data_IF_929458735746
#
_entry.id   IF_929458735746
#
_cell.length_a   1.000
_cell.length_b   1.000
_cell.length_c   1.000
_cell.angle_alpha   90.00
_cell.angle_beta   90.00
_cell.angle_gamma   90.00
#
_symmetry.space_group_name_H-M   'P 1'
#
loop_
_entity.id
_entity.type
_entity.pdbx_description
1 polymer ?
#
# COMPACT_ATOMS: atom_id res chain seq x y z
N UNK A 1 17.22 -20.65 1.34
CA UNK A 1 18.12 -19.12 1.78
C UNK A 1 16.81 -18.07 1.05
N UNK A 2 16.82 -18.60 0.28
CA UNK A 2 15.78 -17.17 0.05
C UNK A 2 14.33 -17.31 0.09
N UNK A 3 13.80 -17.86 1.31
CA UNK A 3 12.73 -17.53 2.10
C UNK A 3 12.41 -16.72 2.91
N UNK A 4 13.97 -16.81 3.97
CA UNK A 4 14.46 -15.97 4.91
C UNK A 4 14.91 -14.60 4.52
N UNK A 5 14.70 -14.29 3.55
CA UNK A 5 15.32 -12.74 2.87
C UNK A 5 13.82 -12.18 2.58
N UNK A 6 12.43 -12.62 2.71
CA UNK A 6 11.60 -11.76 2.20
C UNK A 6 10.61 -11.48 2.91
N UNK A 7 10.93 -11.99 4.09
CA UNK A 7 10.43 -12.11 5.57
C UNK A 7 10.79 -10.67 5.73
N UNK A 8 11.89 -10.31 5.92
CA UNK A 8 12.32 -8.83 6.36
C UNK A 8 11.97 -7.86 5.82
N UNK A 9 11.37 -8.49 4.49
CA UNK A 9 11.53 -7.01 3.25
C UNK A 9 9.96 -6.58 3.40
N UNK A 10 9.19 -7.92 3.20
CA UNK A 10 7.83 -7.78 3.32
C UNK A 10 7.46 -6.70 4.88
N UNK A 11 7.98 -7.17 5.93
CA UNK A 11 7.72 -6.64 7.26
C UNK A 11 8.66 -4.98 6.98
N UNK A 12 9.53 -4.80 6.56
CA UNK A 12 9.78 -3.44 6.36
C UNK A 12 9.00 -2.14 5.63
N UNK A 13 8.44 -2.57 4.74
CA UNK A 13 7.99 -2.38 3.78
C UNK A 13 6.20 -1.98 4.38
N UNK A 14 5.99 -2.97 4.57
CA UNK A 14 4.58 -3.02 5.31
C UNK A 14 4.43 -1.80 6.93
N UNK A 15 5.72 -2.14 7.85
CA UNK A 15 6.03 -0.74 8.86
C UNK A 15 6.06 0.46 8.07
N UNK A 16 6.96 1.22 6.94
CA UNK A 16 6.97 1.85 5.87
C UNK A 16 5.65 2.46 5.32
N UNK A 17 4.87 1.57 4.77
CA UNK A 17 3.11 1.55 4.53
C UNK A 17 2.29 1.85 5.62
N UNK A 18 2.38 1.32 6.93
CA UNK A 18 1.74 1.43 8.15
C UNK A 18 2.28 2.88 8.29
N UNK A 19 3.83 3.34 8.63
CA UNK A 19 3.92 4.56 8.85
C UNK A 19 2.65 6.12 8.02
N UNK A 20 2.81 5.64 6.72
CA UNK A 20 3.37 6.38 5.74
C UNK A 20 0.94 6.64 5.23
N UNK A 21 0.55 5.37 6.03
CA UNK A 21 -0.63 5.62 5.64
C UNK A 21 -1.11 5.85 7.02
N UNK A 22 -1.04 5.14 8.14
CA UNK A 22 -1.93 5.24 8.95
C UNK A 22 -1.89 6.37 10.01
N UNK A 23 -0.27 6.71 10.09
CA UNK A 23 -0.20 8.20 10.78
C UNK A 23 -0.96 9.27 10.29
N UNK A 24 -1.44 9.53 8.86
CA UNK A 24 -1.56 10.49 8.34
C UNK A 24 -3.55 10.16 8.58
N UNK A 25 -3.67 8.88 8.58
CA UNK A 25 -5.15 8.64 8.93
C UNK A 25 -5.54 9.00 10.40
N UNK A 26 -4.54 8.88 10.69
CA UNK A 26 -5.23 8.94 12.52
C UNK A 26 -5.23 10.44 12.95
N UNK A 27 -3.37 11.46 12.61
CA UNK A 27 -4.58 12.60 12.40
C UNK A 27 -5.82 13.30 11.42
N UNK A 28 -6.29 12.51 10.75
CA UNK A 28 -7.29 13.24 10.09
C UNK A 28 -8.53 13.13 10.75
N UNK A 29 -8.80 12.00 11.50
CA UNK A 29 -9.82 11.53 12.67
C UNK A 29 -9.69 12.41 13.98
N UNK A 30 -8.50 13.31 14.06
CA UNK A 30 -7.98 14.19 15.26
C UNK A 30 -7.51 12.87 16.71
N UNK A 31 -7.36 11.97 15.94
CA UNK A 31 -6.87 11.12 16.94
C UNK A 31 -5.40 11.80 17.72
N UNK A 32 -4.30 11.97 17.37
CA UNK A 32 -2.74 12.55 16.78
C UNK A 32 -3.09 13.68 17.40
N UNK A 33 -3.23 14.61 18.33
CA UNK A 33 -3.15 15.87 18.70
C UNK A 33 -1.80 16.70 18.57
N UNK A 34 -0.52 16.28 17.87
CA UNK A 34 0.65 16.83 17.39
C UNK A 34 0.48 17.02 16.09
N UNK A 35 0.94 18.56 15.48
CA UNK A 35 1.07 18.81 14.46
C UNK A 35 2.25 17.69 13.51
N UNK A 36 1.78 17.04 12.62
CA UNK A 36 2.78 15.96 11.85
C UNK A 36 3.55 16.95 10.88
N UNK A 37 5.25 16.40 10.99
CA UNK A 37 5.64 17.05 9.62
C UNK A 37 5.80 17.14 8.69
N UNK A 38 6.31 18.35 8.01
CA UNK A 38 5.47 18.31 6.79
C UNK A 38 6.00 17.78 5.62
N UNK A 39 6.81 16.69 5.71
CA UNK A 39 7.00 15.38 5.18
C UNK A 39 6.03 14.08 4.70
N UNK A 40 5.45 14.52 6.11
CA UNK A 40 4.58 13.09 6.26
C UNK A 40 3.42 14.18 5.45
N UNK A 41 2.50 15.16 5.99
CA UNK A 41 1.92 15.81 4.88
C UNK A 41 1.93 16.28 3.85
N UNK A 42 3.29 16.64 3.29
CA UNK A 42 3.17 17.17 1.95
C UNK A 42 4.19 15.77 1.20
N UNK A 43 4.11 14.57 1.55
CA UNK A 43 4.21 13.51 0.29
C UNK A 43 3.59 13.75 -0.65
N UNK A 44 3.73 14.09 -2.06
CA UNK A 44 2.96 14.52 -3.12
C UNK A 44 2.24 13.06 -3.32
N UNK A 45 0.96 13.80 -3.37
CA UNK A 45 0.08 12.47 -3.84
C UNK A 45 0.52 11.62 -5.06
N UNK A 46 1.44 11.91 -5.91
CA UNK A 46 2.01 11.02 -7.08
C UNK A 46 3.37 10.31 -6.15
N UNK A 47 4.20 10.43 -5.33
CA UNK A 47 4.95 9.66 -4.37
C UNK A 47 3.96 8.30 -4.35
N UNK A 48 2.86 8.63 -2.92
CA UNK A 48 2.00 7.87 -2.71
C UNK A 48 1.46 6.80 -3.35
N UNK A 49 1.20 7.88 -4.83
CA UNK A 49 0.68 6.02 -5.95
C UNK A 49 1.36 5.31 -6.08
N UNK A 50 2.66 5.80 -6.30
CA UNK A 50 3.79 4.69 -6.86
C UNK A 50 4.32 3.69 -5.88
N UNK A 51 4.09 4.17 -4.45
CA UNK A 51 4.27 3.12 -3.70
C UNK A 51 3.46 2.56 -3.25
N UNK A 52 2.15 2.75 -3.30
CA UNK A 52 1.01 1.76 -3.49
C UNK A 52 1.27 0.69 -5.32
N UNK A 53 1.44 1.34 -5.72
CA UNK A 53 1.73 0.51 -7.13
C UNK A 53 2.71 -0.65 -6.84
N UNK A 54 3.49 0.02 -6.26
CA UNK A 54 4.91 -0.99 -6.11
C UNK A 54 4.66 -2.13 -4.83
N UNK A 55 3.95 -1.65 -4.20
CA UNK A 55 3.31 -2.28 -2.60
C UNK A 55 2.45 -3.44 -3.22
N UNK A 56 1.69 -3.25 -4.71
CA UNK A 56 0.69 -4.06 -4.89
C UNK A 56 1.47 -4.91 -5.84
N UNK A 57 2.24 -4.46 -6.56
CA UNK A 57 3.11 -5.47 -7.44
C UNK A 57 3.73 -6.44 -6.08
N UNK A 58 4.73 -5.85 -5.41
CA UNK A 58 5.42 -7.02 -4.65
C UNK A 58 4.10 -7.77 -3.62
N UNK A 59 2.65 -7.56 -2.99
CA UNK A 59 2.18 -8.51 -2.80
C UNK A 59 1.58 -9.41 -3.37
N UNK A 60 1.31 -9.33 -5.15
CA UNK A 60 1.32 -10.30 -5.76
C UNK A 60 2.21 -11.30 -6.13
N UNK A 61 3.50 -10.53 -5.92
CA UNK A 61 4.78 -11.75 -6.16
C UNK A 61 4.95 -12.61 -5.04
N UNK A 62 4.50 -11.92 -3.80
CA UNK A 62 4.72 -12.68 -2.82
C UNK A 62 3.17 -14.22 -2.43
N UNK A 63 2.13 -14.09 -3.64
CA UNK A 63 0.98 -14.60 -3.70
C UNK A 63 2.34 -15.97 -4.07
N UNK A 64 2.49 -16.34 -4.86
CA UNK A 64 3.31 -17.14 -5.65
C UNK A 64 3.89 -18.11 -5.10
N UNK A 65 4.63 -17.68 -3.59
CA UNK A 65 5.16 -18.36 -2.55
C UNK A 65 4.25 -19.31 -1.94
N UNK A 66 2.57 -18.71 -1.72
CA UNK A 66 1.79 -18.99 -0.75
C UNK A 66 0.60 -19.62 -1.36
N UNK A 67 0.79 -20.23 -2.89
CA UNK A 67 -0.35 -20.83 -3.48
C UNK A 67 -1.04 -21.78 -2.96
N UNK A 68 -2.37 -21.67 -2.92
CA UNK A 68 -3.30 -22.85 -2.90
C UNK A 68 -3.97 -22.23 -1.07
N UNK A 69 -3.64 -21.36 -0.36
CA UNK A 69 -3.99 -21.50 1.17
C UNK A 69 -4.78 -19.97 0.64
N UNK A 70 -6.01 -19.88 1.74
CA UNK A 70 -7.02 -18.53 1.86
C UNK A 70 -6.26 -17.26 1.92
N UNK A 71 -5.47 -17.47 2.89
CA UNK A 71 -4.52 -15.84 2.72
C UNK A 71 -3.77 -15.82 1.34
N UNK A 72 -3.22 -16.61 0.76
CA UNK A 72 -2.68 -15.83 -0.93
C UNK A 72 -3.53 -15.46 -1.74
N UNK A 73 -4.89 -15.85 -1.52
CA UNK A 73 -6.02 -15.55 -2.36
C UNK A 73 -6.24 -13.76 -2.24
N UNK A 74 -6.75 -13.65 -0.88
CA UNK A 74 -6.69 -12.52 -0.29
C UNK A 74 -5.18 -11.30 -0.46
N UNK A 75 -4.31 -11.96 -0.22
CA UNK A 75 -3.27 -10.80 -0.51
C UNK A 75 -3.37 -10.91 -2.30
N UNK A 76 -3.60 -11.69 -3.32
CA UNK A 76 -3.92 -11.00 -4.76
C UNK A 76 -4.27 -10.21 -4.80
N UNK A 77 -5.70 -10.51 -4.18
CA UNK A 77 -7.29 -9.52 -4.33
C UNK A 77 -6.41 -8.31 -4.03
N UNK A 78 -6.09 -8.31 -2.66
CA UNK A 78 -5.46 -7.19 -2.62
C UNK A 78 -4.54 -6.34 -3.35
N UNK A 79 -3.17 -7.20 -3.63
CA UNK A 79 -2.57 -6.79 -4.66
C UNK A 79 -2.75 -6.37 -5.84
N UNK A 80 -3.80 -6.69 -6.53
CA UNK A 80 -4.88 -5.92 -7.94
C UNK A 80 -5.45 -4.64 -7.80
N UNK A 81 -6.09 -4.96 -6.25
CA UNK A 81 -6.72 -3.44 -5.85
C UNK A 81 -5.56 -2.37 -5.62
N UNK A 82 -4.40 -2.71 -5.30
CA UNK A 82 -3.51 -1.72 -5.09
C UNK A 82 -2.48 -1.00 -6.33
N UNK A 83 -2.62 -2.31 -6.84
CA UNK A 83 -2.04 -2.17 -8.00
C UNK A 83 -2.95 -1.02 -9.13
N UNK A 84 -3.90 -1.40 -9.32
CA UNK A 84 -5.37 -0.03 -9.69
C UNK A 84 -5.71 1.12 -9.25
N UNK A 85 -5.16 1.28 -7.80
CA UNK A 85 -5.47 2.22 -6.89
C UNK A 85 -4.33 3.15 -7.53
N UNK A 86 -3.14 2.57 -7.37
CA UNK A 86 -1.93 3.37 -7.79
C UNK A 86 -1.49 3.68 -9.09
N UNK A 87 -1.79 2.72 -9.92
CA UNK A 87 -1.33 2.92 -11.50
C UNK A 87 -2.58 3.51 -12.23
N UNK A 88 -3.26 3.47 -12.28
CA UNK A 88 -4.89 3.87 -12.68
C UNK A 88 -4.57 5.36 -12.69
N UNK A 89 -4.92 6.48 -11.56
CA UNK A 89 -4.48 7.39 -11.73
C UNK A 89 -2.94 7.91 -11.70
N UNK A 90 -2.18 7.49 -11.80
CA UNK A 90 -0.59 7.77 -12.81
C UNK A 90 -0.86 7.48 -14.05
N UNK A 91 -1.55 6.94 -14.71
CA UNK A 91 -1.90 7.03 -16.79
C UNK A 91 -2.50 7.83 -16.59
N UNK A 92 -3.30 7.93 -15.67
CA UNK A 92 -4.33 9.69 -15.89
C UNK A 92 -3.26 10.76 -16.13
N UNK A 93 -2.68 10.62 -15.31
CA UNK A 93 -1.42 12.04 -14.80
C UNK A 93 -0.82 12.34 -15.47
N UNK A 94 -0.27 10.94 -16.39
CA UNK A 94 0.88 11.09 -17.48
C UNK A 94 -0.21 11.57 -18.93
N UNK A 95 -1.43 11.09 -19.00
CA UNK A 95 -2.24 11.56 -20.15
C UNK A 95 -2.16 10.12 -20.96
N UNK A 96 -1.63 8.94 -20.47
CA UNK A 96 -1.87 8.01 -21.49
C UNK A 96 -3.39 7.38 -21.47
N UNK A 97 -4.21 7.58 -20.18
CA UNK A 97 -5.38 7.47 -20.57
C UNK A 97 -6.60 8.36 -19.95
N UNK A 98 -7.77 8.72 -20.38
CA UNK A 98 -8.40 10.02 -20.44
C UNK A 98 -9.32 9.91 -19.19
N UNK A 99 -9.25 8.63 -18.14
CA UNK A 99 -10.38 8.34 -17.20
C UNK A 99 -8.88 8.75 -15.87
N UNK A 100 -10.11 8.53 -14.64
CA UNK A 100 -9.47 8.03 -13.62
C UNK A 100 -11.05 7.79 -12.58
N UNK A 101 -10.31 6.85 -11.36
CA UNK A 101 -11.08 6.83 -10.57
C UNK A 101 -12.26 7.46 -10.29
N UNK A 102 -13.17 7.50 -9.92
CA UNK A 102 -14.03 8.75 -9.14
C UNK A 102 -13.93 8.32 -7.96
N UNK A 103 -13.75 9.37 -6.86
CA UNK A 103 -14.18 9.39 -5.32
C UNK A 103 -12.76 8.60 -4.29
N UNK A 104 -11.28 8.48 -5.64
CA UNK A 104 -10.04 8.53 -4.99
C UNK A 104 -9.84 10.02 -4.02
N UNK A 105 -10.55 9.86 -2.85
CA UNK A 105 -9.79 10.85 -2.09
C UNK A 105 -8.07 10.53 -1.55
N UNK A 106 -7.73 11.30 -0.66
CA UNK A 106 -6.38 11.15 0.34
C UNK A 106 -6.81 10.12 1.33
N UNK A 107 -8.28 10.32 2.05
CA UNK A 107 -8.31 9.09 2.67
C UNK A 107 -8.61 7.45 2.32
N UNK A 108 -8.73 7.82 0.92
CA UNK A 108 -8.86 6.36 0.39
C UNK A 108 -7.68 5.63 0.28
N UNK A 109 -6.89 6.22 -0.51
CA UNK A 109 -5.38 5.98 -0.07
C UNK A 109 -5.26 5.88 0.76
N UNK A 110 -4.88 6.36 1.96
CA UNK A 110 -4.27 5.60 3.25
C UNK A 110 -4.87 5.04 4.07
N UNK A 111 -6.38 4.66 3.67
CA UNK A 111 -6.73 3.34 4.25
C UNK A 111 -6.29 2.25 3.34
N UNK A 112 -6.22 2.48 2.06
CA UNK A 112 -5.57 1.25 1.15
C UNK A 112 -4.05 0.83 1.52
N UNK A 113 -3.27 1.84 1.97
CA UNK A 113 -2.06 2.26 2.62
C UNK A 113 -2.42 1.23 3.44
N UNK A 114 -2.82 1.09 4.89
CA UNK A 114 -2.82 0.72 5.98
C UNK A 114 -3.52 -0.92 5.70
N UNK A 115 -4.18 -0.98 5.11
CA UNK A 115 -4.49 -2.53 4.61
C UNK A 115 -3.53 -3.51 3.72
N UNK A 116 -2.65 -2.72 2.77
CA UNK A 116 -1.55 -3.34 2.28
C UNK A 116 -0.35 -3.20 3.17
N UNK A 117 -0.30 -2.72 4.06
CA UNK A 117 0.92 -2.57 5.12
C UNK A 117 -0.03 -3.85 5.71
N UNK A 118 -1.10 -4.43 6.48
CA UNK A 118 -1.21 -5.16 7.41
C UNK A 118 -1.33 -6.34 6.41
N UNK A 119 -1.16 -6.43 5.04
CA UNK A 119 -1.15 -8.05 4.41
C UNK A 119 0.62 -7.98 4.49
N UNK A 120 0.94 -7.02 4.41
CA UNK A 120 2.49 -7.31 4.22
C UNK A 120 3.27 -7.96 5.23
N UNK A 121 2.73 -7.15 6.51
CA UNK A 121 3.18 -7.61 8.02
C UNK A 121 2.95 -8.92 7.82
N UNK A 122 1.39 -9.46 7.84
CA UNK A 122 1.03 -11.07 8.45
C UNK A 122 1.77 -11.71 7.11
N UNK A 123 1.86 -11.72 5.83
CA UNK A 123 2.81 -12.48 5.31
C UNK A 123 4.15 -12.47 5.68
N UNK A 124 4.79 -11.63 6.49
CA UNK A 124 6.36 -11.29 7.00
C UNK A 124 5.97 -12.29 7.76
N UNK A 125 5.21 -12.93 8.65
CA UNK A 125 5.53 -14.30 9.69
C UNK A 125 4.91 -15.36 9.30
N UNK A 126 4.02 -15.25 8.03
CA UNK A 126 3.59 -17.07 7.89
C UNK A 126 4.20 -17.52 6.64
N UNK A 127 5.46 -16.59 6.40
CA UNK A 127 6.65 -17.44 5.33
C UNK A 127 7.52 -18.05 6.50
#
# INVERSE_FOLDING_TARGET
MWEHEKSWLSLILGLVLLVLGGIPLLNSIGLIGFNLPAFLLGLTPQVLLYIIAAGGVYLIVDVFGEWGEWYGYASLALGVVAILAGLVPLLFVFGIIPWTIPGMSLWVYNIIFVIEAFFLIIGAFLQ
#
